data_IF_994854543579
#
_entry.id   IF_994854543579
#
_cell.length_a   1.000
_cell.length_b   1.000
_cell.length_c   1.000
_cell.angle_alpha   90.00
_cell.angle_beta   90.00
_cell.angle_gamma   90.00
#
_symmetry.space_group_name_H-M   'P 1'
#
loop_
_entity.id
_entity.type
_entity.pdbx_description
1 polymer ?
#
# COMPACT_ATOMS: atom_id res chain seq x y z
N UNK A 1 -3.81 14.88 1.95
CA UNK A 1 -3.21 14.55 2.57
C UNK A 1 -1.81 15.01 2.49
N UNK A 2 -0.98 15.23 3.79
CA UNK A 2 0.48 15.72 3.70
C UNK A 2 0.95 14.59 3.69
N UNK A 3 2.62 14.73 3.52
CA UNK A 3 3.49 13.64 3.60
C UNK A 3 3.69 12.94 4.78
N UNK A 4 3.34 13.69 6.35
CA UNK A 4 3.64 12.96 7.42
C UNK A 4 1.74 12.07 7.72
N UNK A 5 0.92 12.40 7.25
CA UNK A 5 0.14 11.99 6.74
C UNK A 5 -0.39 10.77 5.88
N UNK A 6 0.79 10.54 5.21
CA UNK A 6 0.75 9.28 4.17
C UNK A 6 1.56 8.45 4.85
N UNK A 7 2.86 8.60 5.54
CA UNK A 7 3.47 7.78 6.75
C UNK A 7 2.52 7.14 7.59
N UNK A 8 1.83 8.20 8.03
CA UNK A 8 0.44 7.59 9.32
C UNK A 8 -0.08 6.45 8.21
N UNK A 9 -0.57 6.37 7.39
CA UNK A 9 -1.35 5.83 6.26
C UNK A 9 -0.26 4.48 6.34
N UNK A 10 0.57 4.48 5.97
CA UNK A 10 1.56 3.43 5.67
C UNK A 10 1.92 2.60 6.58
N UNK A 11 2.18 3.33 8.16
CA UNK A 11 2.47 2.07 9.18
C UNK A 11 1.15 1.42 9.38
N UNK A 12 -0.25 2.02 9.64
CA UNK A 12 -1.63 1.16 9.29
C UNK A 12 -1.40 0.04 8.64
N UNK A 13 -0.89 0.19 7.31
CA UNK A 13 -0.77 -0.75 6.49
C UNK A 13 0.31 -1.54 6.87
N UNK A 14 1.84 -2.03 6.82
CA UNK A 14 2.71 -2.42 7.51
C UNK A 14 2.48 -3.21 8.95
N UNK A 15 1.99 -2.67 9.62
CA UNK A 15 1.37 -3.41 10.89
C UNK A 15 0.45 -4.43 10.51
N UNK A 16 -0.66 -4.15 9.52
CA UNK A 16 -1.99 -5.03 9.08
C UNK A 16 -1.08 -6.13 8.68
N UNK A 17 0.17 -5.62 7.65
CA UNK A 17 0.92 -7.11 6.70
C UNK A 17 1.96 -8.06 7.76
N UNK A 18 2.56 -7.17 8.49
CA UNK A 18 3.10 -8.06 9.62
C UNK A 18 1.99 -8.97 10.73
N UNK A 19 1.06 -8.79 11.12
CA UNK A 19 0.17 -9.14 11.79
C UNK A 19 -0.36 -10.19 11.17
N UNK A 20 -0.69 -9.97 9.53
CA UNK A 20 -1.03 -11.15 9.02
C UNK A 20 0.08 -12.06 8.58
N UNK A 21 0.89 -11.95 8.82
CA UNK A 21 2.37 -12.86 8.51
C UNK A 21 2.32 -12.39 6.46
N UNK A 22 2.55 -12.16 6.18
CA UNK A 22 2.71 -11.57 5.21
C UNK A 22 4.09 -10.86 4.67
N UNK A 23 4.68 -11.80 4.04
CA UNK A 23 6.12 -11.78 3.82
C UNK A 23 5.78 -10.24 2.69
N UNK A 24 7.15 -9.63 2.61
CA UNK A 24 7.76 -8.75 1.69
C UNK A 24 8.15 -9.24 0.53
N UNK A 25 7.72 -8.88 -1.23
CA UNK A 25 7.68 -9.80 -1.96
C UNK A 25 7.49 -8.78 -3.10
N UNK A 26 8.52 -8.44 -3.90
CA UNK A 26 9.09 -7.35 -4.86
C UNK A 26 8.45 -9.03 -6.60
N UNK A 27 7.60 -8.76 -7.07
CA UNK A 27 7.23 -9.51 -8.10
C UNK A 27 7.89 -8.70 -9.24
N UNK A 28 9.26 -9.08 -9.49
CA UNK A 28 10.23 -8.61 -11.03
C UNK A 28 9.53 -9.44 -12.07
N UNK A 29 8.84 -10.12 -12.23
CA UNK A 29 7.64 -10.54 -13.41
C UNK A 29 6.58 -10.03 -13.30
N UNK A 30 6.19 -9.23 -14.32
CA UNK A 30 4.81 -9.16 -14.78
C UNK A 30 4.23 -10.55 -15.64
N UNK A 31 4.51 -11.55 -15.53
CA UNK A 31 3.79 -12.66 -15.78
C UNK A 31 2.06 -12.64 -15.24
N UNK A 32 1.20 -12.05 -16.13
CA UNK A 32 -0.34 -11.74 -15.38
C UNK A 32 -0.71 -12.80 -14.79
N UNK A 33 -0.31 -14.13 -14.28
CA UNK A 33 -1.71 -15.19 -13.94
C UNK A 33 -0.79 -14.97 -12.28
N UNK A 34 -0.10 -14.35 -11.77
CA UNK A 34 0.26 -14.73 -10.41
C UNK A 34 0.02 -14.11 -9.33
N UNK A 35 -0.62 -12.81 -10.16
CA UNK A 35 -1.14 -11.25 -9.42
C UNK A 35 -2.24 -11.84 -8.24
N UNK A 36 -3.19 -13.30 -8.30
CA UNK A 36 -4.15 -12.94 -7.24
C UNK A 36 -3.86 -13.94 -6.08
N UNK A 37 -2.87 -14.59 -6.17
CA UNK A 37 -2.05 -15.34 -4.75
C UNK A 37 -0.87 -14.22 -3.67
N UNK A 38 -0.43 -13.69 -4.95
CA UNK A 38 0.68 -12.45 -4.00
C UNK A 38 0.31 -11.00 -4.12
N UNK A 39 -0.88 -10.35 -4.65
CA UNK A 39 -1.02 -9.17 -4.70
C UNK A 39 -0.68 -7.98 -2.96
N UNK A 40 -0.56 -8.96 -2.13
CA UNK A 40 -0.68 -8.18 -0.81
C UNK A 40 0.67 -7.80 -0.51
N UNK A 41 1.28 -9.08 -0.72
CA UNK A 41 3.21 -9.42 -0.50
C UNK A 41 3.97 -8.33 -1.21
N UNK A 42 2.91 -7.67 -2.56
CA UNK A 42 3.59 -6.97 -3.56
C UNK A 42 3.62 -5.37 -3.32
N UNK A 43 2.40 -5.52 -2.38
CA UNK A 43 1.55 -4.19 -1.78
C UNK A 43 2.58 -3.91 -0.79
N UNK A 44 2.99 -5.03 0.18
CA UNK A 44 3.83 -4.60 1.51
C UNK A 44 5.03 -4.01 0.69
N UNK A 45 5.83 -4.71 -0.14
CA UNK A 45 7.10 -4.11 -1.01
C UNK A 45 7.07 -2.99 -1.55
N UNK A 46 5.85 -2.17 -2.04
CA UNK A 46 5.58 -0.87 -3.06
C UNK A 46 5.54 -0.16 -1.39
N UNK A 47 5.48 -0.37 -0.63
CA UNK A 47 5.68 0.54 0.69
C UNK A 47 6.83 1.30 0.80
N UNK A 48 7.82 0.54 1.30
CA UNK A 48 9.45 0.86 0.84
C UNK A 48 9.73 1.77 -0.48
N UNK A 49 9.07 1.72 -1.58
CA UNK A 49 9.67 2.38 -2.36
C UNK A 49 8.79 3.96 -2.85
N UNK A 50 7.11 4.23 -1.48
CA UNK A 50 6.66 5.06 -1.49
C UNK A 50 7.56 6.06 -0.67
N UNK A 51 8.24 5.63 0.27
CA UNK A 51 8.91 6.32 1.15
C UNK A 51 10.15 6.96 0.35
N UNK A 52 10.42 6.36 -0.28
CA UNK A 52 11.34 6.67 -1.46
C UNK A 52 10.81 8.06 -2.14
N UNK A 53 9.44 7.81 -2.60
CA UNK A 53 9.37 9.06 -3.73
C UNK A 53 8.31 10.10 -2.29
N UNK A 54 8.21 10.43 -1.43
CA UNK A 54 7.81 11.03 -0.93
C UNK A 54 9.65 12.24 -0.28
N UNK A 55 10.31 11.19 -0.39
CA UNK A 55 11.66 11.99 0.03
C UNK A 55 11.94 12.44 -1.35
N UNK A 56 11.91 12.01 -2.81
CA UNK A 56 11.86 12.71 -3.91
C UNK A 56 10.76 14.11 -4.36
N UNK A 57 9.93 14.07 -3.52
CA UNK A 57 8.69 15.22 -3.32
C UNK A 57 7.84 15.03 -4.27
N UNK A 58 8.27 13.84 -4.95
CA UNK A 58 6.87 13.07 -6.08
C UNK A 58 5.61 12.39 -5.66
N UNK A 59 4.81 13.60 -4.69
CA UNK A 59 3.27 13.34 -4.12
C UNK A 59 2.32 12.96 -5.14
N UNK A 60 2.46 13.28 -6.29
CA UNK A 60 1.45 12.31 -7.64
C UNK A 60 2.07 10.84 -8.00
N UNK A 61 2.76 10.44 -7.41
CA UNK A 61 3.44 9.20 -7.66
C UNK A 61 2.90 8.03 -6.41
N UNK A 62 3.50 9.06 -5.21
CA UNK A 62 2.87 8.38 -3.85
C UNK A 62 1.55 8.51 -3.58
N UNK A 63 0.31 9.43 -4.23
CA UNK A 63 -0.68 9.01 -3.88
C UNK A 63 -1.38 8.35 -5.04
N UNK A 64 -1.02 7.89 -6.24
CA UNK A 64 -1.09 7.03 -7.27
C UNK A 64 -0.95 5.91 -6.62
N UNK A 65 0.52 4.95 -6.09
CA UNK A 65 0.74 3.85 -5.43
C UNK A 65 -0.05 3.72 -4.15
N UNK A 66 -0.08 4.59 -3.51
CA UNK A 66 -1.26 4.45 -2.53
C UNK A 66 -2.48 4.29 -2.73
N UNK A 67 -3.30 4.60 -3.47
CA UNK A 67 -4.45 4.44 -4.20
C UNK A 67 -4.54 3.22 -4.23
N UNK A 68 -3.74 2.32 -5.34
CA UNK A 68 -3.41 0.93 -5.88
C UNK A 68 -3.16 0.27 -4.90
N UNK A 69 -2.45 0.29 -3.70
CA UNK A 69 -2.71 -0.23 -2.31
C UNK A 69 -3.85 -0.59 -1.95
N UNK A 70 -4.53 0.70 -1.77
CA UNK A 70 -5.76 0.97 -0.98
C UNK A 70 -7.02 -0.01 -1.71
N UNK A 71 -6.53 0.10 -2.89
CA UNK A 71 -7.29 -0.77 -4.12
C UNK A 71 -7.54 -2.25 -3.58
N UNK A 72 -6.28 -2.76 -3.49
CA UNK A 72 -6.19 -3.82 -3.25
C UNK A 72 -6.60 -4.51 -2.13
N UNK A 73 -6.17 -3.62 -0.76
CA UNK A 73 -6.78 -4.03 0.75
C UNK A 73 -7.95 -4.13 0.14
N UNK A 74 -8.71 -2.74 -0.42
CA UNK A 74 -10.30 -3.33 -0.05
C UNK A 74 -10.61 -4.59 -0.89
N UNK A 75 -10.58 -4.70 -2.38
CA UNK A 75 -10.36 -6.18 -3.19
C UNK A 75 -10.43 -7.74 -2.24
N UNK A 76 -8.95 -7.87 -1.45
CA UNK A 76 -8.97 -8.64 -0.72
C UNK A 76 -10.10 -9.00 0.76
N UNK A 77 -10.32 -7.56 0.72
CA UNK A 77 -11.80 -7.38 1.80
C UNK A 77 -11.02 -7.18 3.17
N UNK A 78 -9.53 -6.85 3.83
CA UNK A 78 -8.55 -6.24 4.58
C UNK A 78 -9.63 -4.81 5.48
N UNK A 79 -9.96 -4.19 4.52
CA UNK A 79 -10.62 -2.75 5.15
C UNK A 79 -12.03 -2.01 4.17
N UNK A 80 -12.64 -2.20 4.85
CA UNK A 80 -14.08 -1.02 3.97
C UNK A 80 -13.57 -0.11 3.51
N UNK A 81 -14.40 0.60 2.27
CA UNK A 81 -14.30 2.25 1.93
C UNK A 81 -14.43 2.83 3.05
N UNK A 82 -15.39 2.62 4.15
CA UNK A 82 -15.00 3.91 5.35
C UNK A 82 -13.72 3.56 5.99
N UNK A 83 -13.26 2.56 6.51
CA UNK A 83 -12.05 2.69 6.72
C UNK A 83 -10.83 3.18 6.13
N UNK A 84 -11.06 3.19 4.52
CA UNK A 84 -10.33 3.65 3.93
C UNK A 84 -10.04 4.93 3.64
N UNK A 85 -11.33 5.56 3.61
CA UNK A 85 -11.61 7.24 4.02
C UNK A 85 -11.20 7.84 5.09
N UNK A 86 -11.00 7.03 6.34
CA UNK A 86 -11.27 7.71 7.49
C UNK A 86 -9.72 7.56 7.77
N UNK A 87 -8.80 6.41 7.56
CA UNK A 87 -7.41 6.47 6.69
C UNK A 87 -6.61 7.50 6.27
N UNK A 88 -7.03 8.39 5.23
CA UNK A 88 -6.99 9.49 4.55
C UNK A 88 -7.60 11.11 4.83
N UNK A 89 -8.53 10.74 6.21
CA UNK A 89 -8.89 12.06 6.86
C UNK A 89 -7.38 12.54 7.49
N UNK A 90 -7.53 14.14 7.30
CA UNK A 90 -6.64 14.71 8.59
C UNK A 90 -6.43 14.09 10.02
#
# INVERSE_FOLDING_TARGET
MTPDKVREVMAIYRKRFEEAGIEKKKLLDASHNSYSLNSLQHCYAMLDEIDVFIQEARMDKVFRWLGFIQGCLWSHGVYTLDDLKNHNRP
#
